data_IF_197650950539
#
_entry.id   IF_197650950539
#
_cell.length_a   1.000
_cell.length_b   1.000
_cell.length_c   1.000
_cell.angle_alpha   90.00
_cell.angle_beta   90.00
_cell.angle_gamma   90.00
#
_symmetry.space_group_name_H-M   'P 1'
#
loop_
_entity.id
_entity.type
_entity.pdbx_description
1 polymer ?
#
# COMPACT_ATOMS: atom_id res chain seq x y z
N UNK A 1 -17.40 15.13 13.49
CA UNK A 1 -17.16 15.96 12.30
C UNK A 1 -15.59 16.45 13.21
N UNK A 2 -15.45 17.52 13.84
CA UNK A 2 -14.01 17.89 14.37
C UNK A 2 -13.00 17.12 15.02
N UNK A 3 -13.61 16.19 15.71
CA UNK A 3 -12.90 15.24 15.98
C UNK A 3 -12.24 13.80 15.13
N UNK A 4 -13.07 13.84 14.21
CA UNK A 4 -12.08 12.82 13.12
C UNK A 4 -11.67 13.54 11.92
N UNK A 5 -11.76 14.58 11.87
CA UNK A 5 -10.40 15.96 10.84
C UNK A 5 -9.49 15.66 12.08
N UNK A 6 -8.93 15.62 12.72
CA UNK A 6 -8.12 15.67 13.76
C UNK A 6 -7.27 13.75 13.72
N UNK A 7 -8.22 13.46 13.93
CA UNK A 7 -7.57 12.06 13.94
C UNK A 7 -6.64 11.38 12.27
N UNK A 8 -7.57 11.96 11.12
CA UNK A 8 -6.87 12.19 10.23
C UNK A 8 -5.61 12.79 9.87
N UNK A 9 -5.58 13.90 10.12
CA UNK A 9 -4.45 14.62 10.40
C UNK A 9 -3.26 14.05 11.63
N UNK A 10 -3.72 12.86 12.53
CA UNK A 10 -2.60 12.66 13.56
C UNK A 10 -1.95 11.27 12.50
N UNK A 11 -3.15 11.09 11.45
CA UNK A 11 -2.55 9.78 11.06
C UNK A 11 -1.48 10.12 9.95
N UNK A 12 -2.02 11.35 8.93
CA UNK A 12 -1.17 11.78 7.94
C UNK A 12 0.42 11.80 8.90
N UNK A 13 0.17 12.66 9.73
CA UNK A 13 1.60 13.19 10.51
C UNK A 13 2.60 11.85 11.01
N UNK A 14 2.06 10.80 11.64
CA UNK A 14 2.41 9.90 12.05
C UNK A 14 3.17 8.89 10.84
N UNK A 15 2.45 8.79 10.14
CA UNK A 15 3.00 8.24 8.43
C UNK A 15 3.71 9.10 7.44
N UNK A 16 3.99 10.27 7.83
CA UNK A 16 4.64 11.12 7.40
C UNK A 16 6.37 10.76 7.79
N UNK A 17 5.86 10.80 9.09
CA UNK A 17 7.06 10.96 10.22
C UNK A 17 7.89 9.47 10.18
N UNK A 18 7.30 8.09 9.98
CA UNK A 18 7.61 7.05 10.13
C UNK A 18 8.50 6.64 8.38
N UNK A 19 7.43 7.03 7.84
CA UNK A 19 7.68 7.32 6.06
C UNK A 19 8.59 7.91 5.44
N UNK A 20 9.33 8.83 6.32
CA UNK A 20 10.07 9.67 5.73
C UNK A 20 10.04 11.36 5.17
N UNK A 21 8.55 11.25 5.19
CA UNK A 21 7.86 12.48 4.39
C UNK A 21 8.36 13.74 5.21
N UNK A 22 8.29 13.58 6.16
CA UNK A 22 8.62 14.65 7.21
C UNK A 22 9.64 14.28 8.13
N UNK A 23 10.46 15.82 8.38
CA UNK A 23 11.97 15.69 9.56
C UNK A 23 11.07 15.56 10.22
N UNK A 24 12.19 14.88 11.79
CA UNK A 24 11.35 14.81 13.23
C UNK A 24 11.55 16.29 13.73
N UNK A 25 12.30 17.27 13.24
CA UNK A 25 11.88 18.91 13.54
C UNK A 25 10.64 19.30 13.47
N UNK A 26 10.07 18.86 11.69
CA UNK A 26 9.03 19.64 11.70
C UNK A 26 7.50 18.60 11.96
N UNK A 27 7.68 17.79 12.41
CA UNK A 27 6.81 16.83 13.23
C UNK A 27 7.27 17.25 15.16
N UNK A 28 8.08 17.22 15.47
CA UNK A 28 7.87 18.16 16.72
C UNK A 28 7.23 20.20 16.82
N UNK A 29 7.79 20.35 15.81
CA UNK A 29 7.22 22.11 15.38
C UNK A 29 5.80 21.87 15.41
N UNK A 30 5.40 20.94 14.48
CA UNK A 30 3.38 20.38 15.13
C UNK A 30 2.79 20.20 15.68
N UNK A 31 3.79 19.27 16.62
CA UNK A 31 3.14 18.50 18.11
C UNK A 31 2.98 20.19 18.58
N UNK A 32 3.81 20.91 18.95
CA UNK A 32 3.82 22.14 19.61
C UNK A 32 2.68 23.25 19.24
N UNK A 33 2.61 23.30 18.07
CA UNK A 33 1.79 24.24 17.57
C UNK A 33 -0.04 23.50 17.67
N UNK A 34 -0.06 22.44 17.48
CA UNK A 34 -1.40 21.33 17.84
C UNK A 34 -2.04 21.29 18.74
N UNK A 35 -3.33 22.30 18.64
CA UNK A 35 -4.24 22.76 19.80
C UNK A 35 -5.27 21.75 19.62
N UNK A 36 -5.04 20.26 18.92
CA UNK A 36 -5.86 19.25 19.22
C UNK A 36 -5.44 18.13 19.93
N UNK A 37 -4.52 18.15 19.94
CA UNK A 37 -3.45 16.78 20.68
C UNK A 37 -3.84 16.83 22.27
N UNK A 38 -3.76 17.93 22.79
CA UNK A 38 -4.43 17.63 24.26
C UNK A 38 -5.63 17.34 24.35
N UNK A 39 -6.16 17.70 23.18
CA UNK A 39 -8.17 17.38 23.40
C UNK A 39 -8.21 15.45 23.12
N UNK A 40 -7.20 15.01 22.62
CA UNK A 40 -7.19 14.00 21.67
C UNK A 40 -6.84 12.78 22.63
N UNK A 41 -5.30 12.81 23.24
CA UNK A 41 -4.44 12.51 24.01
C UNK A 41 -5.14 12.16 25.21
N UNK A 42 -4.57 11.11 25.63
CA UNK A 42 -4.53 10.94 27.34
C UNK A 42 -3.57 12.20 28.30
N UNK A 43 -3.79 13.04 29.36
CA UNK A 43 -3.03 13.93 29.68
C UNK A 43 -1.37 13.38 29.68
N UNK A 44 -1.43 11.90 30.14
CA UNK A 44 -0.15 11.43 30.66
C UNK A 44 0.64 11.27 29.35
N UNK A 45 -0.28 10.56 28.26
CA UNK A 45 0.47 10.55 26.76
C UNK A 45 1.02 11.95 25.98
N UNK A 46 0.11 13.40 26.47
CA UNK A 46 0.37 14.25 26.08
C UNK A 46 1.78 14.65 26.29
N UNK A 47 1.50 14.62 27.70
CA UNK A 47 2.66 15.01 28.54
C UNK A 47 4.24 14.02 28.26
N UNK A 48 4.00 13.22 27.96
CA UNK A 48 4.91 12.18 27.51
C UNK A 48 5.58 12.64 26.31
N UNK A 49 4.37 13.27 24.94
CA UNK A 49 5.17 13.71 24.06
C UNK A 49 5.62 14.68 23.94
N UNK A 50 5.00 15.66 24.38
CA UNK A 50 5.55 17.15 24.50
C UNK A 50 6.97 17.15 25.68
N UNK A 51 7.26 16.07 26.23
CA UNK A 51 8.59 15.94 27.01
C UNK A 51 9.75 15.00 26.60
N UNK A 52 9.39 14.55 25.03
CA UNK A 52 10.73 13.62 24.57
C UNK A 52 11.39 14.63 23.94
N UNK A 53 12.76 14.01 23.81
CA UNK A 53 13.74 14.71 23.77
C UNK A 53 14.08 14.21 22.25
N UNK A 54 13.20 15.13 20.94
CA UNK A 54 12.88 14.92 19.51
C UNK A 54 14.97 14.77 18.61
N UNK A 55 16.08 14.93 19.35
CA UNK A 55 17.29 15.06 18.79
C UNK A 55 17.52 13.44 19.04
N UNK A 56 17.10 12.74 20.06
CA UNK A 56 17.48 11.08 19.57
C UNK A 56 17.19 10.45 18.17
N UNK A 57 17.96 9.40 18.41
CA UNK A 57 17.99 8.76 16.99
C UNK A 57 16.59 7.56 17.03
N UNK A 58 16.43 7.32 18.93
CA UNK A 58 15.24 6.24 19.00
C UNK A 58 13.57 7.30 18.71
N UNK A 59 13.48 8.09 19.04
CA UNK A 59 12.54 9.19 19.17
C UNK A 59 11.31 8.63 18.60
N UNK A 60 11.32 8.34 16.83
CA UNK A 60 10.47 7.64 16.32
C UNK A 60 10.17 6.83 16.81
N UNK A 61 10.34 5.47 17.53
CA UNK A 61 10.26 4.46 18.43
C UNK A 61 9.48 4.62 19.28
N UNK A 62 9.69 6.00 20.02
CA UNK A 62 9.17 6.31 21.22
C UNK A 62 7.54 7.36 20.86
N UNK A 63 7.38 8.15 20.24
CA UNK A 63 6.62 8.48 19.32
C UNK A 63 5.46 7.26 18.77
N UNK A 64 5.95 6.51 17.93
CA UNK A 64 5.04 5.37 17.91
C UNK A 64 4.34 4.77 19.04
N UNK A 65 5.39 4.52 20.33
CA UNK A 65 4.68 3.65 21.31
C UNK A 65 3.75 4.50 21.76
N UNK A 66 3.60 5.96 22.00
CA UNK A 66 2.80 7.29 22.54
C UNK A 66 1.51 6.97 21.86
N UNK A 67 2.02 7.21 20.62
CA UNK A 67 0.48 7.55 19.55
C UNK A 67 -0.12 6.30 19.13
N UNK A 68 0.42 5.36 18.67
CA UNK A 68 -0.34 3.85 18.22
C UNK A 68 -1.60 3.55 18.99
N UNK A 69 -1.95 3.89 19.63
CA UNK A 69 -2.90 3.39 20.23
C UNK A 69 -4.01 4.65 20.26
N UNK A 70 -3.70 5.63 19.64
CA UNK A 70 -4.94 6.75 19.46
C UNK A 70 -5.21 6.73 17.79
N UNK A 71 -4.23 5.71 17.11
CA UNK A 71 -4.16 5.40 15.93
C UNK A 71 -5.38 4.95 15.82
N UNK A 72 -6.57 5.58 14.57
CA UNK A 72 -7.37 4.81 13.79
C UNK A 72 -6.11 3.23 13.16
N UNK A 73 -6.45 2.35 13.39
CA UNK A 73 -5.45 1.16 13.05
C UNK A 73 -5.74 1.51 11.48
N UNK A 74 -7.11 0.97 10.97
CA UNK A 74 -8.29 0.78 9.69
C UNK A 74 -7.61 1.65 8.71
N UNK A 75 -7.43 3.43 9.14
CA UNK A 75 -7.39 4.39 8.66
C UNK A 75 -5.89 4.69 7.90
N UNK A 76 -5.20 4.68 9.36
CA UNK A 76 -3.89 4.29 8.89
C UNK A 76 -3.58 3.34 7.79
N UNK A 77 -3.91 1.73 8.03
CA UNK A 77 -3.31 1.00 7.01
C UNK A 77 -4.06 1.72 5.95
N UNK A 78 -5.31 2.18 5.48
CA UNK A 78 -6.17 2.55 4.09
C UNK A 78 -4.94 3.54 3.65
N UNK A 79 -4.51 4.72 4.45
CA UNK A 79 -3.55 5.74 4.33
C UNK A 79 -2.25 5.28 3.56
N UNK A 80 -1.96 4.03 4.47
CA UNK A 80 -0.63 3.70 4.05
C UNK A 80 -0.53 3.24 2.40
N UNK A 81 -1.69 2.16 2.22
CA UNK A 81 -1.53 1.54 0.99
C UNK A 81 -2.18 2.23 -0.30
N UNK A 82 -2.98 3.61 0.30
CA UNK A 82 -3.66 4.11 -0.84
C UNK A 82 -2.35 5.39 -1.01
N UNK A 83 -1.02 5.89 -0.29
CA UNK A 83 -0.22 6.27 -1.04
C UNK A 83 0.81 5.94 -1.60
N UNK A 84 0.94 4.39 -0.96
CA UNK A 84 1.99 3.37 -1.94
C UNK A 84 1.40 3.62 -3.64
N UNK A 85 0.35 3.27 -3.89
CA UNK A 85 -0.68 3.26 -4.68
C UNK A 85 -0.17 4.66 -5.55
N UNK A 86 -0.20 5.57 -4.96
CA UNK A 86 -0.38 7.10 -5.94
C UNK A 86 1.09 7.50 -6.01
N UNK A 87 1.96 6.78 -5.09
CA UNK A 87 3.62 6.85 -5.39
C UNK A 87 3.87 5.78 -7.01
N UNK A 88 3.20 4.50 -6.88
CA UNK A 88 3.26 3.98 -7.89
C UNK A 88 2.83 4.45 -9.72
N UNK A 89 1.42 5.01 -9.20
CA UNK A 89 0.94 5.85 -10.09
C UNK A 89 1.41 6.78 -10.71
N UNK A 90 2.07 8.02 -10.16
CA UNK A 90 3.13 9.22 -10.46
C UNK A 90 4.05 8.55 -11.19
N UNK A 91 4.81 7.33 -11.45
CA UNK A 91 6.06 7.20 -11.49
C UNK A 91 6.66 7.28 -11.07
N UNK A 92 7.47 6.61 -9.81
CA UNK A 92 8.93 6.66 -8.98
C UNK A 92 9.82 5.18 -9.27
N UNK A 93 10.70 5.70 -9.11
CA UNK A 93 11.86 4.94 -9.10
C UNK A 93 11.91 3.87 -8.27
N UNK A 94 10.68 4.29 -7.42
CA UNK A 94 10.97 2.87 -6.44
C UNK A 94 9.60 2.17 -6.61
N UNK A 95 9.34 2.41 -8.13
CA UNK A 95 8.42 1.41 -8.47
C UNK A 95 8.60 0.41 -8.25
N UNK A 96 9.41 -0.71 -8.81
CA UNK A 96 9.52 -1.76 -8.32
C UNK A 96 9.72 -2.37 -7.15
N UNK A 97 10.66 -1.60 -6.49
CA UNK A 97 10.30 -1.58 -4.58
C UNK A 97 8.82 -1.85 -3.82
N UNK A 98 8.02 -0.83 -4.29
CA UNK A 98 6.41 -0.54 -4.11
C UNK A 98 6.02 -1.95 -4.52
N UNK A 99 6.07 -2.78 -6.30
CA UNK A 99 5.64 -3.93 -6.28
C UNK A 99 6.03 -4.78 -5.44
N UNK A 100 7.32 -5.20 -5.04
CA UNK A 100 7.31 -5.72 -4.50
C UNK A 100 6.55 -5.70 -2.93
N UNK A 101 6.90 -4.35 -2.22
CA UNK A 101 5.70 -4.55 -1.11
C UNK A 101 4.23 -4.96 -0.96
N UNK A 102 4.09 -5.32 -2.50
CA UNK A 102 2.55 -5.46 -3.06
C UNK A 102 2.59 -6.31 -3.10
N UNK A 103 3.55 -7.32 -3.09
CA UNK A 103 3.50 -8.86 -3.05
C UNK A 103 3.78 -9.41 -1.31
N UNK A 104 4.28 -8.75 -0.78
CA UNK A 104 4.45 -8.99 0.81
C UNK A 104 2.74 -9.02 1.53
N UNK A 105 2.38 -8.12 0.92
CA UNK A 105 1.16 -7.36 1.60
C UNK A 105 0.32 -8.35 1.01
N UNK A 106 0.35 -8.86 -0.17
CA UNK A 106 -0.46 -10.19 -0.46
C UNK A 106 -0.33 -11.38 -0.25
N UNK A 107 1.14 -11.99 -0.07
CA UNK A 107 1.19 -12.92 1.22
C UNK A 107 0.83 -12.77 2.57
N UNK A 108 1.04 -11.43 3.36
CA UNK A 108 0.02 -10.97 4.55
C UNK A 108 -1.59 -11.32 4.37
N UNK A 109 -2.10 -11.72 3.54
CA UNK A 109 -3.61 -11.66 3.68
C UNK A 109 -4.30 -10.60 2.87
N UNK A 110 -3.81 -9.66 2.25
CA UNK A 110 -4.56 -8.44 1.16
C UNK A 110 -4.92 -8.81 -0.08
N UNK A 111 -6.12 -10.17 -0.20
CA UNK A 111 -6.26 -10.95 -1.47
C UNK A 111 -6.55 -10.13 -2.47
N UNK A 112 -6.93 -8.37 -1.67
CA UNK A 112 -7.56 -7.60 -3.15
C UNK A 112 -5.89 -7.15 -3.98
N UNK A 113 -4.95 -7.47 -3.62
CA UNK A 113 -3.52 -7.31 -4.27
C UNK A 113 -3.34 -8.00 -4.91
N UNK A 114 -3.84 -9.07 -5.34
CA UNK A 114 -3.33 -10.69 -5.99
C UNK A 114 -2.59 -10.03 -7.38
N UNK A 115 -3.58 -9.25 -8.25
CA UNK A 115 -3.04 -8.70 -9.42
C UNK A 115 -1.67 -7.78 -9.39
N UNK A 116 -1.29 -7.25 -8.38
CA UNK A 116 -0.63 -6.25 -8.06
C UNK A 116 0.85 -6.54 -7.75
N UNK A 117 0.43 -7.80 -6.61
CA UNK A 117 1.33 -8.86 -5.44
C UNK A 117 1.78 -9.96 -6.58
N UNK A 118 1.01 -10.44 -7.32
CA UNK A 118 1.91 -12.00 -7.81
C UNK A 118 1.86 -11.61 -9.52
N UNK A 119 0.64 -10.64 -9.80
CA UNK A 119 0.65 -10.34 -11.52
C UNK A 119 2.43 -9.39 -11.44
N UNK A 120 2.55 -8.57 -10.92
CA UNK A 120 3.84 -7.41 -11.06
C UNK A 120 5.05 -7.75 -9.86
N UNK A 121 4.45 -7.77 -8.72
CA UNK A 121 5.75 -7.68 -7.86
C UNK A 121 6.70 -9.14 -7.45
N UNK A 122 5.87 -10.09 -7.80
CA UNK A 122 6.89 -11.25 -8.09
C UNK A 122 7.50 -11.47 -9.03
N UNK A 123 7.22 -10.76 -9.91
CA UNK A 123 8.29 -10.20 -10.88
C UNK A 123 9.67 -9.34 -10.41
N UNK A 124 9.25 -8.63 -9.66
CA UNK A 124 10.52 -7.89 -9.29
C UNK A 124 11.47 -8.07 -8.06
N UNK A 125 11.76 -9.26 -7.97
CA UNK A 125 12.54 -9.60 -6.96
C UNK A 125 13.87 -9.71 -8.30
N UNK A 126 15.03 -9.43 -8.41
CA UNK A 126 16.27 -8.98 -8.83
C UNK A 126 16.80 -10.41 -9.91
N UNK A 127 16.48 -11.46 -9.18
CA UNK A 127 16.98 -12.87 -9.68
C UNK A 127 16.31 -13.14 -10.61
N UNK A 128 14.84 -12.39 -11.18
CA UNK A 128 14.18 -12.93 -12.35
C UNK A 128 13.44 -12.10 -13.10
N UNK A 129 14.22 -11.09 -13.20
CA UNK A 129 13.72 -9.81 -14.27
C UNK A 129 14.48 -8.68 -15.09
N UNK A 130 15.76 -9.45 -16.10
CA UNK A 130 16.53 -8.15 -16.36
C UNK A 130 16.13 -7.08 -17.35
N UNK A 131 14.54 -7.28 -17.44
CA UNK A 131 13.83 -5.96 -18.19
C UNK A 131 13.55 -4.49 -17.16
N UNK A 132 14.25 -4.86 -15.85
CA UNK A 132 13.99 -3.81 -15.25
C UNK A 132 15.20 -3.18 -15.29
N UNK A 133 16.32 -2.94 -15.84
CA UNK A 133 17.10 -2.67 -16.49
C UNK A 133 16.89 -1.44 -17.95
N UNK A 134 15.59 -1.37 -18.08
CA UNK A 134 15.27 -0.51 -19.44
C UNK A 134 14.19 0.27 -18.29
N UNK A 135 13.60 -0.04 -17.13
CA UNK A 135 12.76 0.78 -16.51
C UNK A 135 13.14 2.18 -16.35
N UNK A 136 12.37 3.24 -17.21
CA UNK A 136 12.59 4.54 -16.78
C UNK A 136 11.66 5.05 -16.11
N UNK A 137 11.49 6.26 -15.65
CA UNK A 137 10.61 7.05 -14.80
C UNK A 137 9.41 7.79 -15.77
N UNK A 138 8.95 7.25 -16.66
CA UNK A 138 7.56 7.39 -18.05
C UNK A 138 7.03 6.33 -18.37
N UNK A 139 6.05 6.82 -18.80
CA UNK A 139 4.92 6.01 -18.82
C UNK A 139 5.03 4.81 -20.42
N UNK A 140 5.66 5.38 -21.42
CA UNK A 140 5.96 4.50 -22.19
C UNK A 140 6.77 2.96 -21.86
N UNK A 141 8.25 3.58 -21.25
CA UNK A 141 8.92 2.32 -20.42
C UNK A 141 8.26 1.84 -19.41
N UNK A 142 7.78 2.18 -18.68
CA UNK A 142 6.45 1.61 -17.59
C UNK A 142 5.79 0.47 -18.39
N UNK A 143 5.10 1.06 -19.45
CA UNK A 143 3.88 -0.21 -20.20
C UNK A 143 4.39 -0.85 -20.70
N UNK A 144 5.86 -1.23 -21.33
CA UNK A 144 7.13 -1.96 -22.02
C UNK A 144 7.31 -2.77 -20.66
N UNK A 145 7.52 -2.82 -19.77
CA UNK A 145 7.99 -3.97 -18.44
C UNK A 145 6.88 -3.94 -17.84
N UNK A 146 5.88 -3.18 -17.70
CA UNK A 146 4.75 -3.71 -16.78
C UNK A 146 3.59 -3.46 -17.68
N UNK A 147 2.97 -4.15 -18.76
CA UNK A 147 2.01 -3.77 -19.44
C UNK A 147 0.59 -3.94 -18.33
N UNK A 148 -0.12 -2.11 -18.96
CA UNK A 148 -1.39 -1.75 -18.07
C UNK A 148 -1.30 -1.80 -16.50
N UNK A 149 -0.39 -1.75 -16.27
CA UNK A 149 -0.08 -1.29 -14.42
C UNK A 149 -0.58 -0.30 -13.93
N UNK A 150 -0.40 0.65 -14.74
CA UNK A 150 -1.00 2.05 -14.82
C UNK A 150 -2.92 1.41 -14.20
N UNK A 151 -3.55 0.88 -14.85
CA UNK A 151 -4.76 0.37 -15.15
C UNK A 151 -5.18 -0.63 -14.32
N UNK A 152 -4.18 -1.09 -13.44
CA UNK A 152 -4.43 -1.90 -11.86
C UNK A 152 -4.42 -1.24 -10.96
N UNK A 153 -3.09 -0.57 -10.79
CA UNK A 153 -3.18 0.30 -9.52
C UNK A 153 -3.96 1.40 -9.52
N UNK A 154 -4.15 2.26 -10.76
CA UNK A 154 -5.65 3.00 -10.72
C UNK A 154 -6.99 2.65 -9.65
N UNK A 155 -7.14 1.08 -10.46
CA UNK A 155 -8.54 0.14 -10.23
C UNK A 155 -8.32 0.14 -8.75
N UNK A 156 -7.46 -0.52 -8.40
CA UNK A 156 -6.98 -0.81 -6.57
C UNK A 156 -7.10 0.35 -6.07
N UNK A 157 -6.25 1.39 -6.20
CA UNK A 157 -6.97 2.62 -5.37
C UNK A 157 -8.41 2.92 -5.44
N UNK A 158 -8.65 2.83 -6.76
CA UNK A 158 -10.28 2.99 -6.25
C UNK A 158 -11.44 2.43 -5.94
N UNK A 159 -10.83 1.31 -5.73
CA UNK A 159 -11.53 0.04 -4.53
C UNK A 159 -11.71 0.38 -3.20
N UNK A 160 -9.93 1.16 -3.06
CA UNK A 160 -9.73 1.65 -1.55
C UNK A 160 -10.48 2.67 -0.94
N UNK A 161 -10.86 4.18 -1.77
CA UNK A 161 -10.91 4.91 -1.77
C UNK A 161 -12.54 4.96 -2.02
N UNK A 162 -13.22 4.03 -3.41
CA UNK A 162 -15.00 3.70 -3.04
C UNK A 162 -15.26 2.71 -2.05
N UNK A 163 -14.66 2.53 -0.67
CA UNK A 163 -14.86 1.83 0.13
C UNK A 163 -15.66 0.07 -0.31
N UNK A 164 -15.00 0.10 -1.46
CA UNK A 164 -14.93 -1.48 -2.08
C UNK A 164 -14.04 -2.33 -1.07
N UNK A 165 -13.09 -1.80 -0.53
CA UNK A 165 -12.27 -2.53 0.35
C UNK A 165 -12.20 -1.36 1.94
N UNK A 166 -12.26 -2.20 2.51
CA UNK A 166 -12.06 -1.28 3.95
C UNK A 166 -11.71 -1.80 5.32
N UNK A 167 -10.66 -1.10 5.43
CA UNK A 167 -9.63 -2.22 6.38
C UNK A 167 -10.54 -1.66 8.25
N UNK A 168 -9.93 -3.02 8.70
CA UNK A 168 -10.64 -3.41 10.03
C UNK A 168 -9.67 -3.09 10.96
N UNK A 169 -8.66 -2.93 10.75
CA UNK A 169 -7.55 -3.30 11.63
C UNK A 169 -6.32 -4.39 11.96
N UNK A 170 -5.98 -4.24 12.60
CA UNK A 170 -4.75 -5.87 13.02
C UNK A 170 -5.60 -6.42 13.96
N UNK A 171 -5.71 -7.55 13.55
CA UNK A 171 -6.26 -9.21 14.63
C UNK A 171 -5.45 -9.40 15.37
N UNK A 172 -5.29 -9.24 16.49
CA UNK A 172 -4.10 -9.70 17.21
C UNK A 172 -4.05 -11.27 17.30
N UNK A 173 -4.77 -12.04 17.48
CA UNK A 173 -5.50 -13.35 17.63
C UNK A 173 -5.27 -14.02 16.54
N UNK A 174 -5.55 -13.75 15.44
CA UNK A 174 -4.89 -14.18 14.29
C UNK A 174 -3.53 -13.49 13.65
N UNK A 175 -3.14 -12.66 14.19
CA UNK A 175 -1.80 -11.88 13.61
C UNK A 175 -1.78 -11.47 12.47
N UNK A 176 -2.65 -10.83 11.61
CA UNK A 176 -2.85 -10.48 10.89
C UNK A 176 -3.64 -9.01 10.53
N UNK A 177 -3.73 -8.91 9.40
CA UNK A 177 -4.25 -7.44 9.01
C UNK A 177 -5.65 -7.96 8.72
N UNK A 178 -6.61 -7.01 9.14
CA UNK A 178 -7.94 -7.47 8.56
C UNK A 178 -9.08 -6.44 7.70
N UNK A 179 -10.12 -6.74 6.94
CA UNK A 179 -10.22 -5.50 6.01
C UNK A 179 -11.79 -6.88 5.47
N UNK A 180 -12.68 -5.46 4.65
CA UNK A 180 -13.88 -6.37 4.55
C UNK A 180 -13.87 -5.95 2.93
N UNK A 181 -14.24 -6.70 1.78
CA UNK A 181 -14.14 -7.06 0.81
C UNK A 181 -15.86 -6.77 0.40
N UNK A 182 -16.51 -5.81 -0.29
CA UNK A 182 -17.50 -5.68 -0.86
C UNK A 182 -17.20 -5.63 -2.78
N UNK A 183 -16.33 -5.80 -2.99
CA UNK A 183 -16.10 -5.89 -4.63
C UNK A 183 -17.06 -7.15 -4.94
N UNK A 184 -18.13 -6.86 -6.60
CA UNK A 184 -18.74 -7.97 -6.77
C UNK A 184 -17.72 -9.31 -7.21
N UNK A 185 -18.49 -10.22 -7.38
CA UNK A 185 -17.32 -11.63 -7.62
C UNK A 185 -16.63 -11.33 -8.97
N UNK A 186 -17.28 -10.78 -10.09
CA UNK A 186 -16.45 -10.13 -11.20
C UNK A 186 -15.56 -8.87 -10.88
N UNK A 187 -15.58 -8.43 -9.91
CA UNK A 187 -14.54 -7.35 -9.66
C UNK A 187 -13.45 -8.16 -8.82
N UNK A 188 -13.72 -9.15 -7.89
CA UNK A 188 -12.63 -9.99 -7.39
C UNK A 188 -12.25 -11.15 -8.78
N UNK A 189 -11.86 -11.64 -9.64
CA UNK A 189 -11.65 -12.04 -10.11
C UNK A 189 -10.40 -11.24 -11.04
N UNK A 190 -9.28 -12.02 -10.87
CA UNK A 190 -7.93 -11.41 -11.93
C UNK A 190 -8.32 -11.20 -12.78
N UNK A 191 -7.61 -10.04 -13.34
CA UNK A 191 -7.40 -9.98 -14.62
C UNK A 191 -6.31 -10.42 -15.64
N UNK A 192 -5.58 -10.30 -14.59
CA UNK A 192 -3.81 -10.89 -14.96
C UNK A 192 -4.24 -12.43 -14.94
N UNK A 193 -3.84 -12.99 -16.28
CA UNK A 193 -3.17 -14.58 -16.60
C UNK A 193 -1.64 -14.62 -16.19
N UNK A 194 -1.49 -15.94 -15.21
CA UNK A 194 -0.09 -16.10 -15.35
C UNK A 194 -0.20 -17.31 -16.29
N UNK A 195 1.02 -17.00 -17.37
CA UNK A 195 1.44 -18.27 -17.71
C UNK A 195 2.64 -19.14 -16.99
N UNK A 196 2.55 -20.15 -17.15
CA UNK A 196 3.92 -20.84 -16.34
C UNK A 196 4.32 -22.27 -17.52
N UNK A 197 5.84 -21.62 -18.21
CA UNK A 197 6.35 -22.52 -19.10
C UNK A 197 7.47 -23.17 -18.05
N UNK A 198 7.43 -24.37 -18.82
CA UNK A 198 8.99 -25.15 -18.64
C UNK A 198 10.24 -24.93 -19.41
N UNK A 199 11.14 -24.39 -19.09
CA UNK A 199 12.48 -24.85 -20.03
C UNK A 199 12.63 -26.04 -20.70
N UNK A 200 12.76 -26.54 -22.02
CA UNK A 200 12.63 -27.56 -22.17
C UNK A 200 14.45 -28.65 -22.04
N UNK A 201 15.20 -27.71 -22.00
CA UNK A 201 16.74 -27.99 -21.38
C UNK A 201 17.10 -27.96 -19.92
N UNK A 202 16.21 -26.83 -19.09
CA UNK A 202 16.92 -27.15 -17.46
C UNK A 202 15.66 -28.14 -16.63
N UNK A 203 14.47 -27.95 -17.46
CA UNK A 203 13.45 -28.60 -16.85
C UNK A 203 13.07 -27.72 -15.57
N UNK A 204 13.56 -26.25 -15.34
CA UNK A 204 12.84 -25.19 -14.65
C UNK A 204 11.79 -24.55 -14.90
N UNK A 205 10.98 -24.48 -14.32
CA UNK A 205 9.69 -23.28 -14.40
C UNK A 205 10.46 -22.17 -14.73
N UNK A 206 10.17 -21.60 -16.40
CA UNK A 206 9.75 -20.20 -16.73
C UNK A 206 8.56 -19.74 -16.31
N UNK A 207 8.67 -18.84 -15.53
CA UNK A 207 7.12 -18.03 -15.27
C UNK A 207 7.10 -17.05 -16.29
N UNK A 208 6.87 -17.08 -17.13
CA UNK A 208 6.49 -15.99 -18.36
C UNK A 208 5.05 -15.74 -17.97
N UNK A 209 4.60 -14.66 -17.12
CA UNK A 209 4.30 -14.16 -17.14
C UNK A 209 3.36 -13.17 -18.18
N UNK A 210 3.17 -13.42 -18.87
CA UNK A 210 2.32 -13.54 -20.18
C UNK A 210 1.04 -12.56 -19.66
N UNK A 211 1.24 -11.29 -19.23
CA UNK A 211 0.11 -10.79 -18.81
C UNK A 211 -0.95 -10.97 -20.06
N UNK A 212 -1.85 -11.52 -19.92
CA UNK A 212 -2.93 -11.79 -20.85
C UNK A 212 -3.97 -10.89 -20.16
N UNK A 213 -4.37 -9.64 -20.37
CA UNK A 213 -5.40 -9.19 -20.10
C UNK A 213 -6.85 -10.15 -20.66
N UNK A 214 -7.36 -10.90 -19.41
CA UNK A 214 -8.78 -11.14 -20.02
C UNK A 214 -9.69 -10.20 -20.11
N UNK A 215 -10.09 -9.85 -21.25
CA UNK A 215 -11.30 -9.47 -21.31
C UNK A 215 -12.22 -9.34 -20.56
N UNK A 216 -12.71 -7.86 -20.43
CA UNK A 216 -13.91 -7.84 -19.15
C UNK A 216 -14.75 -8.12 -20.05
N UNK A 217 -15.71 -9.49 -19.40
CA UNK A 217 -16.51 -10.15 -20.01
C UNK A 217 -17.79 -9.59 -20.53
N UNK A 218 -17.85 -8.97 -21.62
CA UNK A 218 -19.10 -7.75 -22.01
C UNK A 218 -20.51 -8.40 -21.45
N UNK A 219 -21.07 -7.47 -20.76
CA UNK A 219 -22.46 -8.46 -20.46
C UNK A 219 -23.15 -8.66 -21.90
N UNK A 220 -23.00 -8.44 -23.31
CA UNK A 220 -23.64 -8.38 -24.11
C UNK A 220 -23.16 -9.56 -24.87
N UNK A 221 -22.53 -10.14 -24.61
CA UNK A 221 -21.48 -12.04 -25.02
C UNK A 221 -23.00 -12.92 -24.33
N UNK A 222 -23.30 -12.73 -23.25
CA UNK A 222 -24.72 -13.88 -22.88
C UNK A 222 -26.25 -13.95 -23.41
N UNK A 223 -26.29 -13.00 -24.75
CA UNK A 223 -27.51 -13.25 -25.48
C UNK A 223 -27.22 -13.09 -26.89
N UNK A 224 -26.55 -14.64 -26.95
CA UNK A 224 -26.62 -15.43 -28.14
C UNK A 224 -27.03 -16.06 -28.11
#
# INVERSE_FOLDING_TARGET
>A
MKSENFLSELNEQIYDLLYGSIAIHAFEDWVFKSEGLERLLSQDDYLDLMSLDYRKKSVKYEIQSILTRYIDQGSFEKLKIAKLLEEAIKGSERLPMILIMFYDYYCAGYDFLEDLGLGYGALCDDSYFPELKYLKNDRKSREKVFPGIDRVLTRTLNWILSEKIVFTGFDKDKRKWTYIDRRSDIERESTIGIKVSTDPDSGNSIIESVLEWKEEKKWWHFWR
#
